data_IF_475137118635
#
_entry.id   IF_475137118635
#
_cell.length_a   1.000
_cell.length_b   1.000
_cell.length_c   1.000
_cell.angle_alpha   90.00
_cell.angle_beta   90.00
_cell.angle_gamma   90.00
#
_symmetry.space_group_name_H-M   'P 1'
#
loop_
_entity.id
_entity.type
_entity.pdbx_description
1 polymer ?
#
# COMPACT_ATOMS: atom_id res chain seq x y z
N UNK A 1 3.05 7.91 -50.22
CA UNK A 1 2.23 7.11 -50.84
C UNK A 1 1.73 5.77 -50.61
N UNK A 2 -0.05 5.57 -50.73
CA UNK A 2 -0.57 4.26 -49.84
C UNK A 2 0.72 3.38 -50.14
N UNK A 3 0.57 2.15 -49.36
CA UNK A 3 1.37 0.97 -49.58
C UNK A 3 0.81 -0.40 -49.32
N UNK A 4 0.57 -0.76 -50.83
CA UNK A 4 -0.43 -1.80 -51.02
C UNK A 4 0.46 -3.10 -50.54
N UNK A 5 -0.34 -4.12 -49.90
CA UNK A 5 0.67 -5.52 -49.57
C UNK A 5 -0.13 -6.39 -50.76
N UNK A 6 0.64 -6.89 -51.43
CA UNK A 6 0.43 -7.57 -52.58
C UNK A 6 0.39 -9.47 -52.44
N UNK A 7 -0.12 -10.34 -52.96
CA UNK A 7 0.25 -11.83 -52.79
C UNK A 7 -0.01 -11.91 -54.37
N UNK A 8 0.62 -12.79 -54.64
CA UNK A 8 1.15 -12.94 -56.30
C UNK A 8 1.49 -14.53 -56.34
N UNK A 9 1.02 -14.80 -57.49
CA UNK A 9 1.91 -15.86 -57.81
C UNK A 9 2.94 -15.98 -59.14
N UNK A 10 4.09 -16.67 -59.05
CA UNK A 10 5.03 -16.53 -59.67
C UNK A 10 4.82 -17.48 -61.02
N UNK A 11 5.44 -17.76 -62.15
CA UNK A 11 5.01 -18.89 -63.70
C UNK A 11 5.25 -19.95 -62.96
N UNK A 12 6.16 -19.94 -62.00
CA UNK A 12 5.78 -21.61 -61.20
C UNK A 12 4.88 -22.47 -60.63
N UNK A 13 4.28 -21.21 -60.23
CA UNK A 13 2.73 -21.22 -58.95
C UNK A 13 2.99 -21.03 -57.71
N UNK A 14 4.40 -20.82 -57.46
CA UNK A 14 4.52 -20.49 -55.99
C UNK A 14 4.28 -19.01 -55.70
N UNK A 15 3.58 -19.04 -54.36
CA UNK A 15 2.84 -17.91 -53.58
C UNK A 15 4.02 -16.57 -53.37
N UNK A 16 3.98 -15.76 -53.29
CA UNK A 16 5.32 -14.52 -53.03
C UNK A 16 4.14 -13.48 -52.23
N UNK A 17 4.47 -12.97 -51.40
CA UNK A 17 3.70 -11.71 -50.70
C UNK A 17 4.56 -10.76 -50.56
N UNK A 18 4.32 -9.44 -51.26
CA UNK A 18 4.92 -8.05 -50.70
C UNK A 18 4.22 -7.22 -50.64
N UNK A 19 5.23 -5.59 -50.63
CA UNK A 19 4.63 -4.83 -50.68
C UNK A 19 5.14 -3.24 -51.78
N UNK A 20 4.14 -2.95 -52.27
CA UNK A 20 4.20 -2.23 -53.43
C UNK A 20 3.68 -0.55 -53.16
N UNK A 21 4.55 0.70 -53.52
CA UNK A 21 3.78 1.96 -53.06
C UNK A 21 3.41 2.45 -54.73
N UNK A 22 2.21 2.54 -54.71
CA UNK A 22 1.24 2.71 -55.46
C UNK A 22 0.33 4.25 -55.32
N UNK A 23 0.30 4.66 -56.28
CA UNK A 23 -1.02 5.71 -56.10
C UNK A 23 -2.14 5.62 -55.93
N UNK A 24 -2.79 4.50 -56.92
CA UNK A 24 -4.34 3.57 -56.83
C UNK A 24 -3.72 2.04 -56.82
N UNK A 25 -4.99 1.39 -56.38
CA UNK A 25 -4.96 0.18 -56.31
C UNK A 25 -4.80 -0.69 -57.71
N UNK A 26 -5.26 0.28 -58.64
CA UNK A 26 -4.72 0.17 -60.31
C UNK A 26 -3.74 0.06 -60.80
N UNK A 27 -2.72 0.89 -60.00
CA UNK A 27 -1.34 1.09 -60.29
C UNK A 27 -0.46 0.54 -59.47
N UNK A 28 -1.11 -0.45 -58.48
CA UNK A 28 -0.65 -1.35 -57.57
C UNK A 28 -0.76 -2.71 -58.38
N UNK A 29 -1.77 -3.24 -58.95
CA UNK A 29 -2.45 -4.34 -59.53
C UNK A 29 -1.24 -4.10 -61.04
N UNK A 30 -0.76 -2.76 -61.62
CA UNK A 30 0.18 -2.65 -62.74
C UNK A 30 1.47 -2.69 -63.06
N UNK A 31 1.87 -2.63 -61.47
CA UNK A 31 3.11 -2.81 -61.13
C UNK A 31 4.09 -4.05 -60.59
N UNK A 32 3.09 -4.97 -59.70
CA UNK A 32 3.02 -6.11 -59.51
C UNK A 32 2.78 -7.05 -60.75
N UNK A 33 2.10 -6.78 -61.99
CA UNK A 33 2.03 -7.56 -62.97
C UNK A 33 3.18 -7.24 -64.18
N UNK A 34 3.72 -6.16 -63.71
CA UNK A 34 5.10 -5.77 -64.44
C UNK A 34 6.54 -6.60 -63.58
N UNK A 35 6.14 -6.89 -62.88
CA UNK A 35 7.12 -7.77 -61.91
C UNK A 35 7.37 -8.94 -62.47
N UNK A 36 6.11 -9.36 -63.12
CA UNK A 36 5.97 -10.63 -63.76
C UNK A 36 5.71 -11.77 -62.92
N UNK A 37 4.70 -11.27 -61.84
CA UNK A 37 3.82 -11.90 -60.76
C UNK A 37 2.36 -11.87 -61.21
N UNK A 38 1.73 -12.85 -60.97
CA UNK A 38 0.03 -12.53 -60.94
C UNK A 38 -0.59 -13.00 -59.88
N UNK A 39 -0.94 -11.16 -60.17
CA UNK A 39 -1.56 -10.80 -58.28
C UNK A 39 -3.27 -11.36 -58.40
N UNK A 40 -2.91 -11.81 -57.18
CA UNK A 40 -4.11 -12.99 -56.66
C UNK A 40 -5.32 -12.07 -55.48
N UNK A 41 -4.69 -11.01 -54.69
CA UNK A 41 -5.19 -9.92 -54.16
C UNK A 41 -4.18 -8.76 -53.83
N UNK A 42 -4.79 -7.66 -53.82
CA UNK A 42 -3.90 -6.57 -53.19
C UNK A 42 -4.76 -5.68 -52.68
N UNK A 43 -4.15 -5.86 -51.21
CA UNK A 43 -4.74 -5.03 -50.14
C UNK A 43 -4.22 -3.27 -49.71
N UNK A 44 -4.94 -2.30 -49.66
CA UNK A 44 -4.95 -1.02 -49.25
C UNK A 44 -4.06 -1.43 -47.87
N UNK A 45 -2.99 -0.52 -47.37
CA UNK A 45 -2.30 -1.02 -46.05
C UNK A 45 -2.34 0.23 -45.74
N UNK A 46 -3.10 0.69 -44.96
CA UNK A 46 -3.29 2.34 -44.47
C UNK A 46 -2.21 2.59 -43.68
N UNK A 47 -1.06 3.22 -43.76
CA UNK A 47 0.12 3.55 -43.37
C UNK A 47 0.25 4.50 -41.59
N UNK A 48 -0.11 3.17 -40.59
CA UNK A 48 0.27 3.39 -39.22
C UNK A 48 1.41 3.66 -39.18
N UNK A 49 1.55 4.94 -38.22
CA UNK A 49 3.04 5.58 -37.99
C UNK A 49 3.59 4.55 -36.69
N UNK A 50 4.68 4.32 -36.92
CA UNK A 50 5.31 2.69 -36.34
C UNK A 50 5.50 3.58 -34.82
N UNK A 51 4.91 2.17 -34.40
CA UNK A 51 5.65 2.21 -32.50
C UNK A 51 5.09 0.74 -32.47
N UNK A 52 6.39 0.01 -31.90
CA UNK A 52 6.82 -1.53 -31.64
C UNK A 52 5.69 -2.42 -31.12
N UNK A 53 6.04 -3.46 -31.54
CA UNK A 53 5.30 -4.65 -30.96
C UNK A 53 4.60 -4.89 -29.31
N UNK A 54 3.36 -4.36 -29.27
CA UNK A 54 2.69 -4.62 -28.27
C UNK A 54 2.17 -5.50 -28.44
N UNK A 55 1.55 -6.85 -27.36
CA UNK A 55 0.42 -7.94 -27.45
C UNK A 55 -0.81 -6.90 -27.58
N UNK A 56 -2.08 -7.90 -28.16
CA UNK A 56 -2.92 -7.45 -28.05
C UNK A 56 -3.28 -7.40 -26.48
N UNK A 57 -4.39 -6.04 -26.20
CA UNK A 57 -4.92 -5.53 -25.80
C UNK A 57 -6.41 -5.66 -26.15
N UNK A 58 -7.37 -6.76 -25.30
CA UNK A 58 -8.77 -6.57 -25.80
C UNK A 58 -9.17 -5.50 -25.07
N UNK A 59 -9.86 -4.43 -25.92
CA UNK A 59 -10.78 -3.43 -25.12
C UNK A 59 -11.59 -3.74 -23.51
N UNK A 60 -11.21 -2.88 -22.78
CA UNK A 60 -11.41 -2.58 -21.63
C UNK A 60 -12.96 -2.07 -21.48
N UNK A 61 -13.94 -2.58 -21.05
CA UNK A 61 -15.19 -1.58 -20.07
C UNK A 61 -14.63 -1.45 -18.72
N UNK A 62 -15.40 -0.05 -18.67
CA UNK A 62 -15.16 0.99 -17.51
C UNK A 62 -15.32 0.15 -16.39
N UNK A 63 -15.00 -1.13 -16.27
CA UNK A 63 -15.54 -1.59 -14.98
C UNK A 63 -14.58 -3.14 -14.87
N UNK A 64 -13.36 -2.94 -14.80
CA UNK A 64 -12.66 -4.39 -14.83
C UNK A 64 -11.76 -3.90 -13.36
N UNK A 65 -12.94 -4.46 -12.14
CA UNK A 65 -12.10 -4.75 -11.62
C UNK A 65 -11.55 -6.05 -11.20
N UNK A 66 -10.19 -5.81 -11.40
CA UNK A 66 -9.24 -7.37 -11.66
C UNK A 66 -9.52 -8.26 -10.19
N UNK A 67 -10.54 -8.46 -10.06
CA UNK A 67 -10.41 -9.21 -8.65
C UNK A 67 -10.01 -10.84 -8.66
N UNK A 68 -9.22 -10.64 -7.93
CA UNK A 68 -8.28 -12.07 -7.58
C UNK A 68 -7.45 -12.67 -8.68
N UNK A 69 -6.02 -12.32 -8.40
CA UNK A 69 -5.32 -13.56 -9.51
C UNK A 69 -3.62 -13.04 -8.90
N UNK A 70 -3.21 -12.04 -8.87
CA UNK A 70 -1.85 -11.77 -8.48
C UNK A 70 -1.60 -12.03 -6.94
N UNK A 71 -0.31 -11.92 -6.61
CA UNK A 71 0.58 -12.41 -5.22
C UNK A 71 -0.35 -11.15 -4.25
N UNK A 72 0.00 -11.72 -3.16
CA UNK A 72 0.01 -11.14 -2.02
C UNK A 72 1.04 -10.65 -1.37
N UNK A 73 1.82 -10.02 -0.31
CA UNK A 73 2.82 -9.58 0.32
C UNK A 73 2.95 -11.12 0.89
N UNK A 74 2.61 -12.24 1.55
CA UNK A 74 3.16 -13.30 1.74
C UNK A 74 3.62 -14.47 0.92
N UNK A 75 2.60 -14.31 -0.35
CA UNK A 75 3.17 -15.18 -1.44
C UNK A 75 4.34 -14.77 -1.64
N UNK A 76 4.56 -13.76 -1.94
CA UNK A 76 6.08 -13.12 -2.26
C UNK A 76 7.01 -13.05 -1.46
N UNK A 77 7.12 -13.31 -0.02
CA UNK A 77 7.79 -13.67 0.88
C UNK A 77 8.22 -15.38 1.26
N UNK A 78 7.10 -16.23 0.76
CA UNK A 78 7.61 -17.57 0.56
C UNK A 78 8.14 -17.57 -0.68
N UNK A 79 7.70 -17.29 -1.68
CA UNK A 79 8.72 -17.43 -3.34
C UNK A 79 9.94 -16.79 -3.03
N UNK A 80 10.38 -15.54 -2.10
CA UNK A 80 11.42 -14.94 -2.12
C UNK A 80 12.43 -16.19 -1.27
N UNK A 81 11.76 -16.52 0.08
CA UNK A 81 12.36 -17.97 0.96
C UNK A 81 12.52 -19.15 0.13
N UNK A 82 11.68 -19.57 -0.74
CA UNK A 82 11.99 -20.88 -1.24
C UNK A 82 13.29 -20.59 -1.91
N UNK A 83 13.09 -19.42 -3.11
CA UNK A 83 14.33 -19.26 -4.24
C UNK A 83 15.29 -19.13 -3.37
N UNK A 84 15.63 -18.47 -2.14
CA UNK A 84 16.93 -18.58 -1.85
C UNK A 84 17.37 -19.94 -1.33
N UNK A 85 16.55 -20.36 -0.57
CA UNK A 85 16.70 -21.85 -0.70
C UNK A 85 17.12 -22.85 -1.85
N UNK A 86 16.66 -22.28 -2.70
CA UNK A 86 16.89 -23.94 -4.19
C UNK A 86 18.32 -22.64 -4.40
N UNK A 87 18.53 -22.03 -4.60
CA UNK A 87 19.94 -21.17 -5.34
C UNK A 87 20.93 -21.39 -4.32
N UNK A 88 20.71 -21.57 -3.05
CA UNK A 88 21.65 -22.26 -1.68
C UNK A 88 21.61 -23.18 -1.89
N UNK A 89 20.72 -24.31 -2.33
CA UNK A 89 20.77 -25.92 -2.56
C UNK A 89 22.09 -25.83 -3.92
N UNK A 90 22.18 -24.75 -4.89
CA UNK A 90 23.31 -24.66 -6.01
C UNK A 90 22.38 -25.15 -7.33
N UNK A 91 20.83 -24.64 -7.00
CA UNK A 91 20.10 -24.99 -8.00
C UNK A 91 20.27 -23.87 -9.04
N UNK A 92 20.26 -24.33 -10.29
CA UNK A 92 21.03 -22.87 -11.51
C UNK A 92 19.37 -21.74 -11.24
N UNK A 93 19.44 -20.34 -11.45
CA UNK A 93 18.35 -19.74 -11.40
C UNK A 93 17.55 -19.94 -11.94
N UNK A 94 17.73 -20.24 -13.36
CA UNK A 94 16.38 -20.25 -14.57
C UNK A 94 15.79 -21.41 -13.66
N UNK A 95 16.14 -22.67 -13.47
CA UNK A 95 15.66 -23.63 -13.04
C UNK A 95 15.08 -23.65 -11.67
N UNK A 96 15.15 -23.18 -10.85
CA UNK A 96 14.83 -22.64 -9.65
C UNK A 96 13.59 -21.65 -9.78
N UNK A 97 13.56 -20.51 -10.71
CA UNK A 97 12.35 -19.96 -11.31
C UNK A 97 11.15 -21.33 -12.02
N UNK A 98 11.65 -22.06 -12.75
CA UNK A 98 10.91 -22.99 -13.28
C UNK A 98 9.83 -24.13 -12.11
N UNK A 99 10.78 -24.32 -11.05
CA UNK A 99 10.28 -24.90 -10.36
C UNK A 99 9.23 -24.12 -9.22
N UNK A 100 9.23 -22.87 -9.35
CA UNK A 100 8.71 -22.09 -8.24
C UNK A 100 6.93 -21.57 -9.23
N UNK A 101 7.61 -21.57 -10.66
CA UNK A 101 6.05 -21.17 -11.92
C UNK A 101 5.46 -22.45 -11.59
N UNK A 102 6.01 -23.60 -11.56
CA UNK A 102 5.39 -24.91 -11.70
C UNK A 102 4.30 -25.44 -9.86
N UNK A 103 4.71 -24.60 -9.09
CA UNK A 103 4.06 -24.42 -7.64
C UNK A 103 2.81 -23.61 -7.88
N UNK A 104 3.11 -22.56 -8.48
CA UNK A 104 1.92 -21.73 -8.39
C UNK A 104 0.85 -22.13 -9.42
N UNK A 105 0.10 -23.30 -9.01
CA UNK A 105 -1.03 -23.84 -9.32
C UNK A 105 -2.34 -22.71 -9.16
N UNK A 106 -2.66 -22.27 -7.95
CA UNK A 106 -3.78 -21.38 -7.26
C UNK A 106 -3.53 -19.94 -7.97
N UNK A 107 -2.90 -19.53 -8.51
CA UNK A 107 -2.61 -18.13 -8.91
C UNK A 107 -2.13 -18.05 -10.29
N UNK A 108 -2.98 -18.01 -11.17
CA UNK A 108 -2.75 -18.12 -12.52
C UNK A 108 -2.01 -16.18 -13.00
N UNK A 109 -2.03 -15.26 -12.33
CA UNK A 109 -1.56 -13.81 -12.43
C UNK A 109 0.10 -14.04 -11.78
N UNK A 110 0.42 -14.38 -10.66
CA UNK A 110 1.53 -14.95 -10.01
C UNK A 110 2.67 -15.67 -11.37
N UNK A 111 1.85 -16.64 -11.78
CA UNK A 111 2.68 -17.63 -12.61
C UNK A 111 2.90 -16.94 -13.86
N UNK A 112 1.88 -16.33 -14.27
CA UNK A 112 2.18 -15.47 -15.65
C UNK A 112 3.26 -14.57 -15.54
N UNK A 113 3.68 -13.52 -13.83
CA UNK A 113 4.52 -12.62 -13.93
C UNK A 113 6.00 -13.28 -13.42
N UNK A 114 5.66 -14.76 -13.09
CA UNK A 114 6.81 -15.27 -12.88
C UNK A 114 7.63 -15.93 -14.10
N UNK A 115 6.65 -16.24 -15.23
CA UNK A 115 7.05 -16.67 -16.44
C UNK A 115 7.41 -15.24 -17.27
N UNK A 116 6.98 -14.59 -17.23
CA UNK A 116 7.73 -13.11 -17.50
C UNK A 116 8.88 -12.76 -16.77
N UNK A 117 9.61 -12.90 -15.91
CA UNK A 117 10.46 -12.64 -15.14
C UNK A 117 11.70 -14.09 -15.62
N UNK A 118 11.14 -15.31 -15.81
CA UNK A 118 12.31 -16.46 -16.43
C UNK A 118 12.20 -16.61 -17.86
N UNK A 119 11.50 -15.84 -18.65
CA UNK A 119 11.69 -14.69 -19.82
C UNK A 119 13.23 -14.41 -20.18
N UNK A 120 12.94 -13.29 -19.36
CA UNK A 120 13.85 -12.15 -19.47
C UNK A 120 15.46 -13.26 -19.32
N UNK A 121 15.50 -13.67 -17.99
CA UNK A 121 16.72 -14.25 -17.88
C UNK A 121 16.84 -15.63 -19.05
N UNK A 122 16.58 -16.23 -19.33
CA UNK A 122 16.14 -16.62 -20.24
C UNK A 122 16.65 -16.43 -21.70
N UNK A 123 16.39 -15.08 -22.07
CA UNK A 123 16.97 -14.21 -23.31
C UNK A 123 18.15 -13.60 -22.62
N UNK A 124 18.72 -13.67 -21.64
CA UNK A 124 19.93 -12.83 -21.43
C UNK A 124 20.02 -11.97 -20.25
N UNK A 125 18.59 -11.19 -19.87
CA UNK A 125 18.48 -9.75 -19.00
C UNK A 125 18.52 -10.45 -17.88
N UNK A 126 18.77 -9.62 -16.65
CA UNK A 126 19.02 -10.12 -14.84
C UNK A 126 17.96 -10.50 -14.63
N UNK A 127 17.73 -10.95 -13.62
CA UNK A 127 16.59 -11.33 -12.47
C UNK A 127 16.37 -10.21 -12.26
N UNK A 128 16.76 -9.38 -11.56
CA UNK A 128 16.54 -7.65 -11.21
C UNK A 128 15.79 -6.63 -12.30
N UNK A 129 16.22 -6.99 -13.41
CA UNK A 129 15.57 -6.20 -14.63
C UNK A 129 14.32 -6.88 -14.67
N UNK A 130 13.90 -8.46 -14.97
CA UNK A 130 13.08 -9.20 -15.45
C UNK A 130 12.01 -8.59 -13.83
N UNK A 131 12.23 -8.80 -12.48
CA UNK A 131 11.45 -8.12 -11.64
C UNK A 131 10.85 -6.69 -11.37
N UNK A 132 11.62 -6.06 -12.21
CA UNK A 132 11.36 -3.99 -12.40
C UNK A 132 10.43 -4.37 -13.23
N UNK A 133 10.40 -5.35 -14.34
CA UNK A 133 8.85 -5.06 -14.82
C UNK A 133 7.72 -4.83 -14.10
N UNK A 134 7.35 -5.42 -12.99
CA UNK A 134 6.66 -5.81 -12.30
C UNK A 134 6.49 -4.89 -10.92
N UNK A 135 6.59 -3.25 -10.47
CA UNK A 135 7.00 -2.48 -10.14
C UNK A 135 5.57 -2.54 -8.69
N UNK A 136 4.50 -3.38 -9.17
CA UNK A 136 3.25 -3.50 -8.02
C UNK A 136 3.55 -4.94 -7.08
N UNK A 137 4.31 -5.43 -7.43
CA UNK A 137 4.69 -6.58 -6.68
C UNK A 137 6.18 -6.85 -5.89
N UNK A 138 7.15 -6.53 -6.50
CA UNK A 138 8.56 -5.88 -6.83
C UNK A 138 9.11 -4.54 -6.36
N UNK A 139 8.57 -4.07 -5.36
CA UNK A 139 9.29 -2.84 -5.06
C UNK A 139 10.83 -2.46 -5.08
N UNK A 140 10.89 -1.22 -5.00
CA UNK A 140 12.70 -0.99 -5.57
C UNK A 140 13.48 -1.84 -4.59
N UNK A 141 13.36 -1.85 -3.37
CA UNK A 141 13.78 -2.18 -2.07
C UNK A 141 14.20 -3.71 -2.65
N UNK A 142 12.97 -4.36 -3.14
CA UNK A 142 13.72 -5.73 -3.45
C UNK A 142 14.29 -6.15 -4.86
N UNK A 143 14.00 -4.99 -5.80
CA UNK A 143 14.83 -5.38 -7.15
C UNK A 143 16.10 -4.56 -6.79
N UNK A 144 16.62 -3.62 -6.21
CA UNK A 144 17.97 -2.89 -5.96
C UNK A 144 18.63 -4.09 -4.90
N UNK A 145 18.32 -4.38 -4.29
CA UNK A 145 18.77 -5.78 -3.13
C UNK A 145 19.15 -6.79 -4.45
N UNK A 146 18.72 -7.71 -4.93
CA UNK A 146 18.65 -8.39 -5.78
C UNK A 146 19.73 -8.22 -6.96
N UNK A 147 19.48 -6.62 -7.49
CA UNK A 147 20.34 -6.14 -8.71
C UNK A 147 22.04 -6.44 -8.06
N UNK A 148 22.05 -5.92 -6.80
CA UNK A 148 23.59 -5.52 -5.92
C UNK A 148 23.96 -7.21 -5.76
N UNK A 149 22.95 -8.35 -5.65
CA UNK A 149 23.66 -9.64 -5.57
C UNK A 149 23.78 -10.24 -6.24
N UNK A 150 22.97 -9.54 -7.82
CA UNK A 150 23.41 -9.87 -9.17
C UNK A 150 25.25 -9.50 -9.28
N UNK A 151 24.88 -8.23 -9.07
CA UNK A 151 26.23 -7.65 -9.57
C UNK A 151 27.66 -8.08 -8.89
N UNK A 152 27.42 -8.16 -7.20
CA UNK A 152 28.26 -9.24 -6.34
C UNK A 152 28.39 -10.58 -6.64
N UNK A 153 27.63 -11.46 -7.30
CA UNK A 153 27.59 -12.47 -7.39
C UNK A 153 27.29 -13.40 -6.04
N UNK A 154 26.39 -12.78 -5.00
CA UNK A 154 26.06 -13.32 -3.75
C UNK A 154 24.65 -13.13 -3.79
N UNK A 155 24.01 -13.58 -4.99
CA UNK A 155 22.44 -13.73 -4.86
C UNK A 155 21.75 -14.47 -4.06
N UNK A 156 22.09 -15.67 -3.36
CA UNK A 156 22.15 -16.20 -2.58
C UNK A 156 21.58 -15.77 -0.97
N UNK A 157 23.19 -14.91 -0.79
CA UNK A 157 22.81 -14.18 0.26
C UNK A 157 21.64 -12.94 0.58
N UNK A 158 21.65 -12.31 -0.76
CA UNK A 158 20.49 -11.28 -1.16
C UNK A 158 19.14 -12.00 -0.74
N UNK A 159 19.20 -13.01 -1.68
CA UNK A 159 17.80 -13.31 -1.89
C UNK A 159 17.23 -13.76 -0.03
N UNK A 160 17.77 -14.66 0.57
CA UNK A 160 17.82 -14.51 2.18
C UNK A 160 17.66 -13.66 3.01
N UNK A 161 18.19 -12.71 2.75
CA UNK A 161 18.11 -10.95 3.37
C UNK A 161 16.85 -10.66 2.78
N UNK A 162 16.67 -10.58 1.99
CA UNK A 162 15.07 -10.39 1.27
C UNK A 162 14.08 -11.07 1.83
N UNK A 163 14.21 -12.41 1.95
CA UNK A 163 13.80 -12.99 2.45
C UNK A 163 12.67 -12.97 3.85
N UNK A 164 14.07 -12.79 4.89
CA UNK A 164 14.46 -12.35 6.01
C UNK A 164 13.66 -10.98 6.47
N UNK A 165 14.08 -10.24 5.47
CA UNK A 165 13.52 -8.89 5.51
C UNK A 165 11.65 -8.62 5.50
N UNK A 166 11.23 -9.23 4.32
CA UNK A 166 10.04 -9.43 4.33
C UNK A 166 9.39 -10.24 5.43
N UNK A 167 10.27 -11.31 5.87
CA UNK A 167 9.31 -12.37 7.43
C UNK A 167 9.42 -11.15 8.18
N UNK A 168 10.24 -10.56 8.73
CA UNK A 168 9.98 -9.38 9.74
C UNK A 168 8.90 -8.33 9.43
N UNK A 169 9.40 -7.75 8.66
CA UNK A 169 7.92 -6.76 8.22
C UNK A 169 6.94 -7.59 8.00
N UNK A 170 6.23 -8.74 7.86
CA UNK A 170 5.09 -9.38 7.51
C UNK A 170 4.78 -9.76 9.39
N UNK A 171 5.77 -10.15 9.67
CA UNK A 171 5.36 -10.06 11.20
C UNK A 171 5.20 -9.08 12.68
N UNK A 172 5.66 -7.94 11.98
CA UNK A 172 5.58 -6.62 12.92
C UNK A 172 4.11 -6.42 12.86
N UNK A 173 3.90 -6.66 11.61
CA UNK A 173 2.20 -6.00 10.49
C UNK A 173 0.90 -6.38 10.39
N UNK A 174 1.21 -8.13 11.22
CA UNK A 174 0.22 -8.93 11.69
C UNK A 174 0.58 -8.50 13.78
N UNK A 175 1.19 -8.65 14.29
CA UNK A 175 1.58 -8.20 15.24
C UNK A 175 0.20 -6.78 15.68
N UNK A 176 1.01 -5.87 14.79
CA UNK A 176 0.26 -4.81 14.89
C UNK A 176 -1.57 -4.68 14.58
N UNK A 177 -1.65 -5.23 13.38
CA UNK A 177 -3.09 -5.90 13.13
C UNK A 177 -3.66 -6.43 14.03
N UNK A 178 -3.48 -7.82 14.76
CA UNK A 178 -3.80 -8.61 15.59
C UNK A 178 -4.15 -7.29 17.23
N UNK A 179 -2.96 -6.74 17.62
CA UNK A 179 -3.35 -5.96 18.75
C UNK A 179 -5.09 -4.87 18.37
N UNK A 180 -4.54 -4.57 17.39
CA UNK A 180 -5.99 -3.83 16.42
C UNK A 180 -7.46 -3.96 16.97
N UNK A 181 -7.53 -5.62 16.95
CA UNK A 181 -8.61 -6.32 16.71
C UNK A 181 -9.68 -6.27 18.18
N UNK A 182 -8.96 -6.55 18.86
CA UNK A 182 -9.85 -6.05 20.32
C UNK A 182 -10.31 -4.63 20.52
N UNK A 183 -9.50 -3.73 20.63
CA UNK A 183 -10.00 -2.26 20.42
C UNK A 183 -11.68 -2.34 19.52
N UNK A 184 -11.02 -3.46 18.05
CA UNK A 184 -11.85 -2.51 17.05
C UNK A 184 -13.30 -3.32 17.58
N UNK A 185 -13.49 -4.40 18.07
CA UNK A 185 -14.64 -5.20 17.94
C UNK A 185 -15.25 -4.58 19.30
N UNK A 186 -14.23 -3.73 20.36
CA UNK A 186 -15.46 -3.31 21.57
C UNK A 186 -16.06 -2.16 20.95
N UNK A 187 -14.94 -1.34 19.78
CA UNK A 187 -15.71 -0.37 19.35
C UNK A 187 -17.11 -0.29 18.56
N UNK A 188 -16.62 -1.38 18.09
CA UNK A 188 -17.95 -2.00 17.06
C UNK A 188 -19.05 -1.94 17.61
N UNK A 189 -19.09 -2.52 19.05
CA UNK A 189 -20.17 -2.97 20.10
C UNK A 189 -21.23 -2.12 20.65
N UNK A 190 -19.78 -0.65 21.33
CA UNK A 190 -19.84 0.18 21.95
C UNK A 190 -21.00 1.15 20.92
N UNK A 191 -20.56 1.58 19.92
CA UNK A 191 -21.16 2.29 18.74
C UNK A 191 -22.32 1.82 18.43
N UNK A 192 -22.47 0.18 18.31
CA UNK A 192 -24.09 -0.34 18.05
C UNK A 192 -24.76 -0.11 19.32
N UNK A 193 -24.46 -0.41 20.15
CA UNK A 193 -25.24 -0.59 21.64
C UNK A 193 -26.00 1.32 21.47
N UNK A 194 -24.61 2.17 21.41
CA UNK A 194 -25.62 3.89 21.22
C UNK A 194 -26.17 4.24 20.07
N UNK A 195 -25.91 3.62 18.91
CA UNK A 195 -26.85 3.61 17.67
C UNK A 195 -28.21 2.92 18.39
N UNK A 196 -28.22 1.57 18.81
CA UNK A 196 -29.50 1.23 18.88
C UNK A 196 -30.12 1.86 19.98
N UNK A 197 -29.68 2.33 21.13
CA UNK A 197 -30.62 3.37 22.03
C UNK A 197 -30.90 4.62 20.83
N UNK A 198 -29.93 4.95 20.43
CA UNK A 198 -30.22 6.61 19.88
C UNK A 198 -31.88 6.17 18.64
N UNK A 199 -31.74 5.33 17.63
CA UNK A 199 -33.01 4.75 16.78
C UNK A 199 -34.04 4.15 17.02
N UNK A 200 -34.03 3.27 18.44
CA UNK A 200 -35.13 2.97 18.77
C UNK A 200 -35.66 2.89 19.85
N UNK A 201 -34.81 3.56 21.26
CA UNK A 201 -35.30 3.42 22.14
C UNK A 201 -35.49 4.81 23.12
N UNK A 202 -34.42 6.25 22.19
CA UNK A 202 -35.25 7.88 22.16
C UNK A 202 -36.60 7.79 21.82
N UNK A 203 -36.41 7.96 20.57
CA UNK A 203 -38.12 7.90 19.64
C UNK A 203 -39.01 7.62 20.69
N UNK A 204 -39.32 6.24 21.31
CA UNK A 204 -39.79 5.63 22.13
C UNK A 204 -40.59 6.42 23.22
N UNK A 205 -39.46 7.10 23.82
CA UNK A 205 -39.72 8.11 24.76
C UNK A 205 -40.01 9.65 24.63
N UNK A 206 -39.59 9.71 23.31
CA UNK A 206 -39.95 11.14 22.73
C UNK A 206 -41.85 10.78 22.23
N UNK A 207 -42.01 10.04 21.97
CA UNK A 207 -43.60 9.61 22.10
C UNK A 207 -44.45 10.01 23.19
N UNK A 208 -43.93 9.04 24.43
CA UNK A 208 -44.58 8.78 25.62
C UNK A 208 -44.61 10.66 26.21
N UNK A 209 -43.18 11.08 25.94
CA UNK A 209 -43.15 12.65 27.10
C UNK A 209 -44.18 13.39 26.18
N UNK A 210 -44.37 13.39 24.75
CA UNK A 210 -44.64 14.44 24.13
C UNK A 210 -46.71 14.16 24.33
N UNK A 211 -46.81 13.22 24.58
CA UNK A 211 -48.38 12.64 24.87
C UNK A 211 -48.65 13.36 26.78
N UNK A 212 -47.26 13.15 27.43
CA UNK A 212 -47.65 13.54 28.86
C UNK A 212 -47.76 15.09 29.03
N UNK A 213 -46.41 15.70 28.39
CA UNK A 213 -46.22 16.93 28.82
C UNK A 213 -47.02 18.30 28.32
N UNK A 214 -48.05 17.74 27.62
CA UNK A 214 -49.36 19.08 26.88
C UNK A 214 -48.35 20.06 26.53
N UNK A 215 -47.03 20.64 25.84
CA UNK A 215 -46.47 21.66 25.65
C UNK A 215 -45.06 22.07 26.76
N UNK A 216 -45.36 21.90 27.75
CA UNK A 216 -44.30 22.04 28.26
C UNK A 216 -42.74 21.76 28.09
N UNK A 217 -41.61 22.72 27.37
CA UNK A 217 -40.36 22.30 27.39
C UNK A 217 -40.08 21.12 28.01
N UNK A 218 -39.29 20.39 27.03
CA UNK A 218 -38.17 19.31 27.86
C UNK A 218 -36.66 19.97 28.23
N UNK A 219 -36.15 19.64 28.90
CA UNK A 219 -35.00 19.84 29.51
C UNK A 219 -34.04 19.49 28.39
N UNK A 220 -33.15 20.45 28.87
CA UNK A 220 -32.31 21.15 27.71
C UNK A 220 -30.99 19.63 27.37
N UNK A 221 -30.75 18.73 28.57
CA UNK A 221 -29.90 17.51 27.82
C UNK A 221 -30.72 16.33 27.20
N UNK A 222 -32.13 16.45 27.64
CA UNK A 222 -33.55 15.67 26.70
C UNK A 222 -33.31 16.39 25.34
N UNK A 223 -33.34 17.26 24.82
CA UNK A 223 -33.71 18.04 23.66
C UNK A 223 -32.47 17.79 22.89
N UNK A 224 -31.26 17.40 23.70
CA UNK A 224 -30.05 17.66 22.69
C UNK A 224 -30.11 16.17 22.47
N UNK A 225 -30.71 15.12 22.85
CA UNK A 225 -30.49 13.52 22.69
C UNK A 225 -31.60 13.21 22.03
N UNK A 226 -32.64 13.82 21.93
CA UNK A 226 -33.80 13.64 20.78
C UNK A 226 -33.69 14.34 19.61
N UNK A 227 -32.89 15.72 19.55
CA UNK A 227 -32.26 16.49 18.33
C UNK A 227 -31.38 15.46 17.78
N UNK A 228 -30.64 14.66 18.03
CA UNK A 228 -29.38 14.03 17.71
C UNK A 228 -30.32 12.51 17.31
N UNK A 229 -31.03 12.06 18.12
CA UNK A 229 -31.95 11.12 17.83
C UNK A 229 -32.67 11.01 16.23
N UNK A 230 -33.29 12.54 16.54
CA UNK A 230 -34.30 12.67 15.47
C UNK A 230 -33.38 12.73 13.58
N UNK A 231 -32.28 12.94 13.99
CA UNK A 231 -30.95 13.50 13.24
C UNK A 231 -30.66 12.03 12.01
N UNK A 232 -30.71 10.72 12.99
CA UNK A 232 -30.73 9.54 12.55
C UNK A 232 -31.79 8.56 12.68
N UNK A 233 -33.00 9.00 12.71
CA UNK A 233 -34.15 8.57 12.56
C UNK A 233 -35.31 8.76 11.02
N UNK A 234 -34.90 10.49 11.39
CA UNK A 234 -36.21 11.07 10.19
C UNK A 234 -35.06 11.18 8.72
N UNK A 235 -33.57 11.48 8.70
CA UNK A 235 -32.94 11.59 7.85
C UNK A 235 -31.72 10.55 7.61
N UNK A 236 -32.32 9.39 7.83
CA UNK A 236 -31.43 7.95 7.43
C UNK A 236 -30.53 8.27 6.54
N UNK A 237 -31.41 9.06 5.09
CA UNK A 237 -30.32 8.72 3.79
C UNK A 237 -29.57 10.08 4.05
N UNK A 238 -29.54 11.42 4.61
CA UNK A 238 -28.72 12.31 5.16
C UNK A 238 -27.75 12.17 5.64
N UNK A 239 -27.94 11.02 7.07
CA UNK A 239 -26.86 10.86 7.92
C UNK A 239 -26.22 9.81 7.32
N UNK A 240 -26.55 8.75 6.24
CA UNK A 240 -25.83 8.20 5.60
C UNK A 240 -24.73 8.96 4.63
N UNK A 241 -25.25 9.52 3.62
CA UNK A 241 -24.52 10.80 3.12
C UNK A 241 -23.77 11.49 3.49
N UNK A 242 -23.96 11.75 5.30
CA UNK A 242 -23.11 12.64 5.94
C UNK A 242 -21.96 11.92 6.26
N UNK A 243 -22.13 10.56 6.58
CA UNK A 243 -21.09 9.58 7.41
C UNK A 243 -20.15 9.26 5.95
N UNK A 244 -21.07 9.25 4.65
CA UNK A 244 -20.17 8.30 3.60
C UNK A 244 -19.06 10.10 3.03
N UNK A 245 -19.77 11.06 2.95
CA UNK A 245 -19.08 12.37 3.04
C UNK A 245 -18.05 12.63 3.58
N UNK A 246 -18.21 12.24 5.24
CA UNK A 246 -17.13 12.56 5.91
C UNK A 246 -15.83 11.58 5.36
N UNK A 247 -16.11 10.39 5.63
CA UNK A 247 -15.39 9.59 4.95
C UNK A 247 -14.71 10.31 3.82
N UNK A 248 -15.56 9.92 2.26
CA UNK A 248 -14.42 10.25 1.43
C UNK A 248 -13.77 12.02 1.79
N UNK A 249 -14.36 12.58 2.74
CA UNK A 249 -13.70 14.14 2.40
C UNK A 249 -12.51 13.44 3.24
N UNK A 250 -12.66 13.01 4.38
CA UNK A 250 -11.16 12.83 5.27
C UNK A 250 -9.82 11.92 3.89
N UNK A 251 -10.62 10.91 3.03
CA UNK A 251 -9.81 10.39 2.43
C UNK A 251 -9.23 10.99 1.28
N UNK A 252 -9.77 12.10 0.77
CA UNK A 252 -9.67 12.77 -0.10
C UNK A 252 -8.74 14.35 0.41
N UNK A 253 -9.08 14.49 1.54
CA UNK A 253 -7.80 15.40 2.24
C UNK A 253 -6.68 14.80 2.46
N UNK A 254 -6.66 13.22 2.92
CA UNK A 254 -5.56 12.47 3.15
C UNK A 254 -4.62 12.25 1.54
N UNK A 255 -5.33 12.30 0.44
CA UNK A 255 -4.62 12.31 -1.06
C UNK A 255 -3.81 13.63 -1.24
N UNK A 256 -4.19 14.83 -0.42
CA UNK A 256 -3.81 16.34 -0.55
C UNK A 256 -2.64 16.25 -0.09
N UNK A 257 -1.24 17.00 -0.95
CA UNK A 257 -0.14 16.67 0.17
C UNK A 257 -0.34 17.58 1.39
N UNK A 258 -0.82 18.67 1.55
CA UNK A 258 -1.10 19.54 2.74
C UNK A 258 -2.11 18.46 3.83
N UNK A 259 -2.96 17.80 3.61
CA UNK A 259 -4.32 16.86 4.37
C UNK A 259 -2.78 15.51 4.93
N UNK A 260 -2.39 15.28 3.90
CA UNK A 260 -1.32 14.05 4.24
C UNK A 260 -0.13 14.63 5.32
N UNK A 261 0.61 15.36 4.82
CA UNK A 261 0.97 15.77 6.11
C UNK A 261 0.60 16.80 7.41
N UNK A 262 -0.39 17.14 7.36
CA UNK A 262 -1.41 17.45 8.88
C UNK A 262 -1.33 16.01 9.61
N UNK A 263 -1.94 14.88 8.94
CA UNK A 263 -2.51 14.05 9.64
C UNK A 263 -1.17 13.00 9.94
N UNK A 264 0.01 13.38 8.82
CA UNK A 264 1.21 12.85 9.58
C UNK A 264 1.92 13.53 11.06
N UNK A 265 1.51 14.45 10.88
CA UNK A 265 1.98 15.48 12.21
C UNK A 265 0.93 15.19 13.27
N UNK A 266 0.03 14.90 13.39
CA UNK A 266 -0.91 14.19 14.09
C UNK A 266 -0.63 13.20 14.80
N UNK A 267 -0.29 12.14 13.82
CA UNK A 267 -0.02 11.06 13.95
C UNK A 267 1.45 10.83 14.75
N UNK A 268 2.54 11.66 15.30
CA UNK A 268 3.80 11.97 15.64
C UNK A 268 3.17 12.47 17.32
N UNK A 269 2.22 13.42 17.07
CA UNK A 269 2.23 14.55 18.18
C UNK A 269 1.10 13.82 18.90
N UNK A 270 0.44 12.84 18.74
CA UNK A 270 -0.97 12.20 19.02
C UNK A 270 -0.01 11.31 20.60
N UNK A 271 -0.50 11.46 22.14
CA UNK A 271 0.33 10.95 23.22
C UNK A 271 -0.29 9.40 23.28
N UNK A 272 1.07 8.42 23.01
CA UNK A 272 1.17 7.28 23.28
C UNK A 272 1.18 6.39 21.57
N UNK A 273 0.07 7.13 20.96
CA UNK A 273 0.32 6.86 19.24
C UNK A 273 1.59 7.56 18.62
N UNK A 274 2.32 8.41 19.02
CA UNK A 274 2.98 8.93 18.56
C UNK A 274 4.27 8.25 18.62
N UNK A 275 4.54 7.63 19.68
CA UNK A 275 5.94 6.60 20.19
C UNK A 275 5.37 5.32 19.47
N UNK A 276 4.49 4.83 19.00
CA UNK A 276 4.19 3.74 17.77
C UNK A 276 4.71 4.20 16.48
N UNK A 277 4.20 5.44 16.00
CA UNK A 277 4.44 5.95 14.87
C UNK A 277 6.14 6.05 14.67
N UNK A 278 6.30 6.78 15.83
CA UNK A 278 8.28 6.87 15.81
C UNK A 278 9.25 5.90 15.51
N UNK A 279 8.24 5.50 16.48
CA UNK A 279 9.37 4.10 16.92
C UNK A 279 9.37 3.02 15.19
N UNK A 280 7.91 3.08 14.89
CA UNK A 280 7.76 1.95 13.73
C UNK A 280 8.38 2.62 12.42
N UNK A 281 8.67 3.89 11.89
CA UNK A 281 9.30 4.61 11.11
C UNK A 281 11.17 4.60 11.45
N UNK A 282 11.21 4.77 12.78
CA UNK A 282 12.59 4.43 12.79
C UNK A 282 13.21 2.76 12.63
N UNK A 283 12.59 1.92 13.00
CA UNK A 283 12.66 0.86 13.10
C UNK A 283 12.84 0.93 11.43
N UNK A 284 11.98 0.61 10.90
CA UNK A 284 11.75 0.23 9.16
C UNK A 284 12.89 1.42 8.47
N UNK A 285 13.16 2.58 8.92
CA UNK A 285 14.58 3.29 8.38
C UNK A 285 15.64 2.58 8.66
N UNK A 286 15.66 2.07 9.75
CA UNK A 286 17.15 1.62 10.63
C UNK A 286 17.82 0.17 9.69
N UNK A 287 16.32 -0.91 9.74
CA UNK A 287 16.05 -2.02 9.27
C UNK A 287 16.78 -1.77 7.75
N UNK A 288 15.55 -1.05 6.63
CA UNK A 288 15.94 -0.48 5.39
C UNK A 288 17.28 -0.75 5.45
N UNK A 289 17.59 0.68 5.53
CA UNK A 289 18.96 0.87 5.65
C UNK A 289 20.12 -0.19 5.79
N UNK A 290 20.31 -0.55 7.20
CA UNK A 290 21.44 -1.60 7.63
C UNK A 290 21.16 -3.04 6.49
N UNK A 291 20.23 -2.96 5.73
CA UNK A 291 19.87 -4.29 5.25
C UNK A 291 20.71 -4.27 3.98
N UNK A 292 19.94 -2.78 3.47
CA UNK A 292 20.61 -2.05 1.97
C UNK A 292 22.08 -2.21 1.97
N UNK A 293 23.22 -1.79 3.06
CA UNK A 293 24.49 -1.62 3.08
C UNK A 293 25.30 -2.85 3.06
N UNK A 294 24.40 -3.99 4.43
CA UNK A 294 24.78 -5.39 4.36
C UNK A 294 24.98 -5.63 2.81
N UNK A 295 23.98 -6.12 1.75
CA UNK A 295 23.85 -5.80 0.73
C UNK A 295 24.85 -5.41 -0.21
N UNK A 296 25.67 -4.41 0.19
CA UNK A 296 26.34 -3.44 -0.48
C UNK A 296 25.98 -2.63 -1.49
N UNK A 297 24.81 -2.14 -1.32
CA UNK A 297 24.35 -0.88 -1.82
C UNK A 297 25.00 0.15 -1.58
N UNK A 298 25.12 1.25 -2.42
CA UNK A 298 26.35 2.26 -2.22
C UNK A 298 25.28 2.97 -1.28
N UNK A 299 25.87 3.83 0.30
CA UNK A 299 25.15 4.59 0.86
C UNK A 299 23.86 5.59 0.16
N UNK A 300 24.47 6.38 -1.04
CA UNK A 300 23.58 7.76 -1.32
C UNK A 300 22.33 6.94 -1.75
N UNK A 301 22.55 5.99 -2.53
CA UNK A 301 21.59 5.21 -3.08
C UNK A 301 20.71 3.93 -2.01
N UNK A 302 21.30 3.83 -0.89
CA UNK A 302 20.43 3.38 0.00
C UNK A 302 19.90 4.48 0.86
N UNK A 303 20.12 5.31 1.01
CA UNK A 303 19.28 6.37 1.24
C UNK A 303 17.96 6.46 0.69
N UNK A 304 17.96 6.76 -0.73
CA UNK A 304 17.60 7.46 -1.69
C UNK A 304 15.89 5.93 -1.70
N UNK A 305 16.64 4.90 -1.63
CA UNK A 305 15.44 3.66 -1.21
C UNK A 305 15.08 3.53 -0.03
N UNK A 306 15.89 3.93 1.00
CA UNK A 306 15.16 3.88 2.32
C UNK A 306 14.27 4.92 2.22
N UNK A 307 14.11 6.09 1.63
CA UNK A 307 12.83 7.41 1.68
C UNK A 307 12.13 6.76 1.17
N UNK A 308 11.93 5.83 -0.18
CA UNK A 308 10.75 5.34 -0.38
C UNK A 308 10.28 4.12 -0.34
N UNK A 309 9.87 3.92 1.00
CA UNK A 309 9.74 2.86 1.64
C UNK A 309 8.74 3.87 2.80
N UNK A 310 9.10 4.89 2.84
CA UNK A 310 8.21 5.47 4.19
C UNK A 310 6.85 6.40 3.66
N UNK A 311 6.26 5.82 4.70
CA UNK A 311 4.94 6.46 4.35
C UNK A 311 4.76 7.89 5.11
N UNK A 312 5.69 8.27 6.37
CA UNK A 312 5.10 9.40 6.48
C UNK A 312 6.38 10.51 6.13
N UNK A 313 5.66 11.81 5.94
CA UNK A 313 6.71 12.41 5.15
C UNK A 313 7.42 13.53 5.91
N UNK A 314 7.21 13.62 6.97
CA UNK A 314 8.24 14.11 7.92
C UNK A 314 9.48 13.27 7.55
N UNK A 315 9.36 12.15 8.25
CA UNK A 315 10.98 11.22 7.63
C UNK A 315 11.27 10.77 6.67
N UNK A 316 10.52 11.32 5.61
CA UNK A 316 11.09 11.06 4.30
C UNK A 316 11.49 12.47 3.46
N UNK A 317 11.19 13.61 4.19
CA UNK A 317 11.83 14.99 4.66
C UNK A 317 13.23 14.58 5.18
N UNK A 318 13.78 14.27 6.10
CA UNK A 318 14.75 13.85 6.74
C UNK A 318 15.68 13.23 6.47
N UNK A 319 14.98 12.35 5.67
CA UNK A 319 15.83 11.23 4.78
C UNK A 319 16.58 11.71 3.54
N UNK A 320 15.86 12.69 2.91
CA UNK A 320 16.25 13.77 2.14
C UNK A 320 17.44 14.66 2.24
N UNK A 321 17.21 15.35 3.39
CA UNK A 321 18.36 16.22 3.57
C UNK A 321 19.31 15.65 4.44
N UNK A 322 19.05 14.40 4.81
CA UNK A 322 20.69 13.64 5.01
C UNK A 322 21.35 12.81 3.98
N UNK A 323 20.53 12.83 2.69
CA UNK A 323 21.12 12.49 1.60
C UNK A 323 21.55 13.53 1.18
N UNK A 324 21.37 15.01 0.88
CA UNK A 324 21.97 16.19 0.15
C UNK A 324 23.24 16.00 1.35
N UNK A 325 23.27 16.14 2.51
CA UNK A 325 24.21 16.58 3.23
C UNK A 325 25.38 15.35 3.30
N UNK A 326 25.51 13.93 3.29
CA UNK A 326 26.08 13.10 2.57
C UNK A 326 26.53 13.21 1.52
N UNK A 327 25.86 13.74 0.29
CA UNK A 327 26.48 13.77 -0.65
C UNK A 327 27.46 15.15 -1.00
N UNK A 328 27.45 16.00 -0.24
CA UNK A 328 28.40 16.93 0.09
C UNK A 328 29.09 16.31 0.93
N UNK A 329 29.73 15.69 1.65
CA UNK A 329 30.61 14.72 2.08
C UNK A 329 30.82 15.02 3.62
N UNK A 330 29.39 15.36 4.26
CA UNK A 330 28.80 15.31 6.26
C UNK A 330 29.00 13.81 6.57
N UNK A 331 29.59 13.89 7.33
CA UNK A 331 29.64 12.02 8.00
C UNK A 331 27.82 11.94 8.83
N UNK A 332 27.38 10.74 8.49
CA UNK A 332 26.01 10.70 8.16
C UNK A 332 25.29 10.90 9.57
N UNK A 333 26.44 10.33 10.29
CA UNK A 333 25.24 10.93 11.69
C UNK A 333 25.59 12.48 12.13
N UNK A 334 25.97 13.53 11.73
CA UNK A 334 25.69 14.66 12.08
C UNK A 334 24.53 15.15 11.17
N UNK A 335 24.11 15.16 10.20
CA UNK A 335 22.71 15.49 9.44
C UNK A 335 21.73 14.68 10.59
N UNK A 336 22.05 13.62 10.67
CA UNK A 336 20.70 12.64 11.37
C UNK A 336 20.20 13.24 12.89
N UNK A 337 21.96 13.77 13.65
CA UNK A 337 21.42 14.87 15.11
C UNK A 337 20.14 16.03 14.51
N UNK A 338 20.83 16.38 13.50
CA UNK A 338 19.86 17.69 13.18
C UNK A 338 18.17 17.44 13.23
N UNK A 339 17.71 16.42 12.51
CA UNK A 339 16.37 15.91 12.66
C UNK A 339 15.97 15.96 13.73
N UNK A 340 14.95 16.27 14.17
CA UNK A 340 14.24 15.88 15.76
C UNK A 340 13.28 14.94 15.50
N UNK A 341 13.28 14.18 14.32
CA UNK A 341 12.36 12.51 14.66
C UNK A 341 13.43 11.78 14.81
N UNK A 342 14.98 11.81 14.78
CA UNK A 342 15.25 10.65 15.01
C UNK A 342 15.79 10.69 16.63
N UNK A 343 16.13 9.87 17.88
CA UNK A 343 15.96 9.67 18.63
C UNK A 343 17.18 9.51 19.19
N UNK A 344 18.30 10.13 19.99
CA UNK A 344 19.63 10.37 20.16
C UNK A 344 20.02 9.23 20.04
N UNK A 345 19.40 7.54 20.89
CA UNK A 345 20.03 6.87 21.01
C UNK A 345 20.82 5.91 19.83
N UNK A 346 19.79 6.53 18.28
CA UNK A 346 20.00 5.96 17.12
C UNK A 346 21.05 6.83 16.36
N UNK A 347 21.48 8.28 17.00
CA UNK A 347 22.17 8.91 16.03
C UNK A 347 23.19 8.67 16.95
N UNK A 348 23.74 8.08 18.19
CA UNK A 348 25.03 7.78 18.78
C UNK A 348 25.72 6.68 18.29
N UNK A 349 24.50 5.52 18.13
CA UNK A 349 25.00 3.92 17.61
C UNK A 349 24.90 4.20 16.25
N UNK A 350 24.46 5.25 15.12
CA UNK A 350 25.26 5.49 13.80
C UNK A 350 26.17 6.18 13.70
N UNK A 351 26.84 7.40 14.67
CA UNK A 351 28.12 7.74 14.93
C UNK A 351 29.20 6.50 15.39
N UNK A 352 29.13 5.56 16.31
CA UNK A 352 29.55 4.77 16.59
C UNK A 352 29.89 3.83 15.86
N UNK A 353 29.08 3.17 14.90
CA UNK A 353 28.91 2.27 13.51
C UNK A 353 29.51 3.20 12.35
N UNK A 354 29.71 4.42 12.17
CA UNK A 354 30.28 4.77 11.24
C UNK A 354 32.04 5.23 11.66
N UNK A 355 32.34 4.94 12.69
CA UNK A 355 33.24 5.55 13.00
C UNK A 355 34.63 3.85 13.60
N UNK A 356 33.33 3.28 13.75
CA UNK A 356 33.89 1.33 13.72
C UNK A 356 33.61 0.92 12.47
N UNK A 357 32.33 1.34 11.49
CA UNK A 357 33.16 0.67 10.08
C UNK A 357 31.83 0.02 10.45
N UNK A 358 31.35 -0.53 11.27
CA UNK A 358 30.75 -1.54 11.66
C UNK A 358 28.71 -0.71 11.38
N UNK A 359 28.67 0.27 10.69
CA UNK A 359 27.32 0.89 10.47
C UNK A 359 26.16 0.04 10.07
N UNK A 360 26.39 -1.10 9.12
CA UNK A 360 25.29 -2.00 8.87
C UNK A 360 24.71 -2.35 10.14
N UNK A 361 25.60 -3.71 10.99
CA UNK A 361 25.45 -4.05 11.98
C UNK A 361 24.47 -3.34 13.01
N UNK A 362 25.11 -1.87 13.45
CA UNK A 362 24.58 -1.64 14.50
C UNK A 362 23.20 -0.80 14.01
N UNK A 363 22.73 -0.53 12.44
CA UNK A 363 21.79 -0.24 11.94
C UNK A 363 20.84 -1.25 12.14
N UNK A 364 21.19 -2.47 12.33
CA UNK A 364 20.20 -3.66 12.14
C UNK A 364 19.96 -3.73 13.69
N UNK A 365 20.97 -3.74 14.88
CA UNK A 365 20.37 -3.62 16.11
C UNK A 365 19.67 -2.77 16.50
N UNK A 366 19.71 -1.65 16.56
CA UNK A 366 18.61 -0.56 16.11
C UNK A 366 17.41 -0.68 15.81
N UNK A 367 17.08 -1.84 14.66
CA UNK A 367 16.12 -2.21 14.32
C UNK A 367 14.78 -3.07 15.21
N UNK A 368 16.21 -4.35 15.67
CA UNK A 368 15.52 -4.87 16.21
C UNK A 368 15.15 -4.73 17.47
N UNK A 369 16.14 -3.60 18.29
CA UNK A 369 15.99 -3.11 19.55
C UNK A 369 14.42 -2.65 19.63
N UNK A 370 14.33 -1.44 18.30
CA UNK A 370 13.03 -0.79 18.00
C UNK A 370 11.60 -1.64 17.15
N UNK A 371 12.15 -2.83 17.22
CA UNK A 371 11.03 -3.97 17.13
C UNK A 371 10.23 -4.58 18.14
N UNK A 372 11.15 -4.45 19.26
CA UNK A 372 10.94 -4.69 20.30
C UNK A 372 9.76 -3.91 21.11
N UNK A 373 10.50 -2.43 20.87
CA UNK A 373 10.20 -1.57 21.54
C UNK A 373 8.84 -0.90 20.97
N UNK A 374 8.16 -1.43 19.95
CA UNK A 374 7.21 -1.20 18.93
C UNK A 374 5.94 -2.15 19.95
N UNK A 375 6.37 -3.65 20.01
CA UNK A 375 5.47 -4.53 20.61
C UNK A 375 5.18 -4.14 22.16
N UNK A 376 5.91 -3.74 22.64
CA UNK A 376 5.93 -2.84 24.20
C UNK A 376 4.63 -1.69 23.75
N UNK A 377 5.17 -0.62 23.03
CA UNK A 377 4.28 0.60 22.75
C UNK A 377 2.75 -0.02 22.32
N UNK A 378 2.51 -1.09 21.64
CA UNK A 378 1.32 -1.74 21.03
C UNK A 378 1.09 -2.59 22.05
N UNK A 379 1.19 -2.74 23.17
CA UNK A 379 0.86 -3.57 24.21
C UNK A 379 -0.03 -2.31 25.14
N UNK A 380 1.13 -1.32 25.54
CA UNK A 380 0.17 -0.23 26.09
C UNK A 380 -0.88 1.12 25.61
N UNK A 381 -0.77 0.76 24.43
CA UNK A 381 -1.75 1.12 23.68
C UNK A 381 -3.00 0.37 23.81
N UNK A 382 -3.30 -1.03 23.49
CA UNK A 382 -4.17 -1.70 23.68
C UNK A 382 -4.83 -1.90 25.50
N UNK A 383 -3.65 -1.48 26.38
CA UNK A 383 -4.18 -1.45 27.44
C UNK A 383 -4.55 -0.06 28.01
N UNK A 384 -4.52 1.26 27.77
CA UNK A 384 -5.28 2.06 27.47
C UNK A 384 -6.30 2.50 27.14
N UNK A 385 -6.37 2.07 26.00
CA UNK A 385 -7.41 1.92 25.28
C UNK A 385 -8.96 1.44 26.16
N UNK A 386 -8.99 0.36 26.48
CA UNK A 386 -9.67 -0.39 27.40
C UNK A 386 -10.94 0.52 28.75
N UNK A 387 -9.99 1.07 29.38
CA UNK A 387 -10.07 2.24 30.33
C UNK A 387 -11.19 3.53 29.58
N UNK A 388 -10.27 3.75 28.42
CA UNK A 388 -10.86 5.01 27.94
C UNK A 388 -12.12 4.73 27.12
N UNK A 389 -12.70 2.99 26.61
CA UNK A 389 -13.31 3.11 26.16
C UNK A 389 -14.88 2.57 26.88
N UNK A 390 -14.34 1.98 28.04
CA UNK A 390 -15.40 1.93 29.11
C UNK A 390 -15.86 3.25 29.68
N UNK A 391 -14.99 4.20 30.04
CA UNK A 391 -15.54 5.72 30.64
C UNK A 391 -16.34 6.26 29.48
N UNK A 392 -15.56 6.13 28.24
CA UNK A 392 -16.68 6.66 27.13
C UNK A 392 -18.09 6.41 27.22
N UNK A 393 -18.32 5.16 27.19
CA UNK A 393 -19.19 4.11 27.19
C UNK A 393 -20.12 4.47 28.44
N UNK A 394 -19.92 4.70 29.83
CA UNK A 394 -20.18 5.07 31.07
C UNK A 394 -21.13 6.28 30.48
N UNK A 395 -20.02 7.20 30.24
CA UNK A 395 -20.28 9.09 29.77
C UNK A 395 -21.72 8.95 29.15
N UNK A 396 -21.30 8.51 28.00
CA UNK A 396 -22.50 8.80 26.94
C UNK A 396 -23.46 8.02 26.96
N UNK A 397 -23.53 6.50 27.82
CA UNK A 397 -24.81 5.93 27.72
C UNK A 397 -25.35 7.05 29.54
N UNK A 398 -24.71 7.14 30.30
CA UNK A 398 -25.02 7.33 31.34
C UNK A 398 -25.86 9.15 31.41
N UNK A 399 -25.67 10.01 30.30
CA UNK A 399 -26.11 10.99 29.69
C UNK A 399 -26.83 10.97 28.59
N UNK A 400 -27.46 9.68 28.21
CA UNK A 400 -28.20 9.30 27.45
C UNK A 400 -29.32 8.80 28.63
N UNK A 401 -29.37 8.13 29.56
CA UNK A 401 -29.85 7.38 30.24
C UNK A 401 -30.64 8.91 31.13
N UNK A 402 -29.73 9.59 31.71
CA UNK A 402 -30.15 10.96 32.71
C UNK A 402 -31.28 11.39 31.61
N UNK A 403 -30.75 12.01 30.65
CA UNK A 403 -31.52 13.01 29.49
C UNK A 403 -33.12 12.28 29.38
N UNK A 404 -32.80 11.31 29.41
CA UNK A 404 -34.34 10.50 29.11
C UNK A 404 -35.18 10.56 30.73
N UNK A 405 -34.38 10.25 32.14
CA UNK A 405 -34.71 10.29 33.46
C UNK A 405 -35.37 11.57 33.75
N UNK A 406 -34.69 12.97 33.40
CA UNK A 406 -35.49 14.79 33.57
C UNK A 406 -36.55 14.57 33.43
N UNK A 407 -37.40 14.48 32.13
CA UNK A 407 -38.70 14.91 31.66
C UNK A 407 -39.51 13.87 33.17
N UNK A 408 -39.42 12.96 33.24
CA UNK A 408 -40.50 11.87 34.18
C UNK A 408 -40.26 12.90 35.49
N UNK A 409 -38.90 13.67 35.63
CA UNK A 409 -38.80 13.83 36.96
C UNK A 409 -40.25 15.21 37.37
N UNK A 410 -39.90 15.79 36.17
CA UNK A 410 -40.69 17.37 35.99
C UNK A 410 -41.79 16.80 35.54
N UNK A 411 -42.42 16.07 35.35
CA UNK A 411 -43.90 15.59 35.35
C UNK A 411 -44.31 15.45 36.14
N UNK A 412 -43.51 14.66 37.13
CA UNK A 412 -44.13 14.39 38.73
C UNK A 412 -43.72 15.47 39.54
N UNK A 413 -43.32 16.35 39.22
CA UNK A 413 -42.97 18.04 40.22
C UNK A 413 -44.26 18.98 39.39
N UNK A 414 -44.51 18.73 38.62
CA UNK A 414 -45.55 19.09 38.03
C UNK A 414 -47.17 18.64 38.22
N UNK A 415 -47.19 17.40 38.70
CA UNK A 415 -48.65 16.42 38.80
C UNK A 415 -48.12 16.69 40.26
N UNK A 416 -47.21 16.75 40.93
CA UNK A 416 -48.19 16.90 42.71
C UNK A 416 -48.06 18.30 43.22
N UNK A 417 -47.97 19.43 41.92
CA UNK A 417 -49.16 20.53 42.43
C UNK A 417 -50.25 20.69 42.31
#
# INVERSE_FOLDING_TARGET
MPNFQYTAQDQSGAAQQGNVEATDQNDAYAQVTAMGLTPTAIEEVAQAVSAAKGGKKKKGGILNIEIGGGPNKEDLCVFTRQMATLIQAGLPLLRSLEVMIKQQEKKPKFREILEGVADNVRSGGTLSDGLSNHPKYFDKLYCNMVKAGEAGGVLEVVLDRVATFMEKSIRTAKKVKAAMIYPSVVMVVAVGIVALLMVVVVPKFQGIFQNMLKGAALPGPTQIVIGVSEFFVNQKIVALVVIVAMFFGIMGLKRTKKGARMFDWLGINLPKFGDVIVKSNVARITRTFGTLLDSGVPILQALLITRETLTNSYFSDAMTKMHDSVRDGEALATPMSREKVFPTMVTSMVEIGEETGELPDMLNRIADNYDEDIDNAVAALTSIIEPIMIVFLAVVVGFIVIALFLPIVSIIETLGK
#
